data_IF_628643778096
#
_entry.id   IF_628643778096
#
_cell.length_a   1.000
_cell.length_b   1.000
_cell.length_c   1.000
_cell.angle_alpha   90.00
_cell.angle_beta   90.00
_cell.angle_gamma   90.00
#
_symmetry.space_group_name_H-M   'P 1'
#
loop_
_entity.id
_entity.type
_entity.pdbx_description
1 polymer ?
#
# COMPACT_ATOMS: atom_id res chain seq x y z
N UNK A 1 5.07 29.40 -7.92
CA UNK A 1 4.90 28.24 -6.95
C UNK A 1 3.67 27.75 -6.05
N UNK A 2 3.43 26.72 -5.92
CA UNK A 2 2.63 26.67 -5.07
C UNK A 2 3.13 27.01 -3.48
N UNK A 3 2.11 27.87 -2.82
CA UNK A 3 2.44 28.30 -1.76
C UNK A 3 2.35 27.23 -0.27
N UNK A 4 2.99 27.29 0.47
CA UNK A 4 2.85 26.58 1.44
C UNK A 4 1.77 27.09 2.91
N UNK A 5 1.08 25.99 2.38
CA UNK A 5 -0.41 25.98 3.65
C UNK A 5 0.22 25.71 4.84
N UNK A 6 -0.28 26.82 5.63
CA UNK A 6 0.20 26.55 7.09
C UNK A 6 -1.30 26.05 7.97
N UNK A 7 -2.09 25.71 6.88
CA UNK A 7 -3.08 25.22 7.98
C UNK A 7 -4.48 24.65 6.63
N UNK A 8 -4.59 23.17 6.91
CA UNK A 8 -5.43 22.57 5.54
C UNK A 8 -7.00 22.85 5.55
N UNK A 9 -7.25 23.51 6.78
CA UNK A 9 -8.81 23.35 6.74
C UNK A 9 -9.56 24.92 5.27
N UNK A 10 -8.92 25.74 5.06
CA UNK A 10 -9.41 26.42 4.30
C UNK A 10 -9.09 25.40 3.07
N UNK A 11 -8.25 24.78 2.51
CA UNK A 11 -8.25 23.43 1.28
C UNK A 11 -9.33 22.64 1.54
N UNK A 12 -9.47 22.15 2.72
CA UNK A 12 -10.53 20.98 3.15
C UNK A 12 -11.73 21.56 2.55
N UNK A 13 -12.72 22.31 2.90
CA UNK A 13 -13.60 23.27 2.81
C UNK A 13 -14.03 23.21 1.30
N UNK A 14 -13.20 23.22 0.33
CA UNK A 14 -13.42 23.32 -1.14
C UNK A 14 -13.58 21.79 -1.87
N UNK A 15 -13.51 20.48 -1.09
CA UNK A 15 -13.25 19.39 -1.49
C UNK A 15 -14.47 18.38 -0.51
N UNK A 16 -14.79 17.48 -0.92
CA UNK A 16 -15.95 16.13 -0.78
C UNK A 16 -14.97 15.44 -0.06
N UNK A 17 -14.17 14.58 -0.74
CA UNK A 17 -13.42 13.61 -0.68
C UNK A 17 -12.16 13.51 -1.12
N UNK A 18 -10.99 13.45 0.43
CA UNK A 18 -9.79 13.90 0.80
C UNK A 18 -9.20 12.01 0.66
N UNK A 19 -8.31 12.07 -0.46
CA UNK A 19 -6.99 10.47 -0.42
C UNK A 19 -5.93 11.11 0.04
N UNK A 20 -6.02 10.44 1.40
CA UNK A 20 -4.62 11.16 2.13
C UNK A 20 -3.60 9.30 2.29
N UNK A 21 -2.57 9.94 1.94
CA UNK A 21 -1.37 8.84 2.36
C UNK A 21 -0.84 8.61 3.59
N UNK A 22 -0.66 7.51 3.79
CA UNK A 22 -0.17 6.98 5.25
C UNK A 22 0.45 7.16 5.71
N UNK A 23 2.03 6.65 5.15
CA UNK A 23 3.57 6.63 5.88
C UNK A 23 4.04 8.04 5.86
N UNK A 24 4.79 8.38 6.71
CA UNK A 24 4.97 9.80 6.84
C UNK A 24 3.71 10.92 6.86
N UNK A 25 2.45 10.93 7.08
CA UNK A 25 1.36 11.30 6.68
C UNK A 25 0.52 11.31 7.93
N UNK A 26 0.11 10.03 8.13
CA UNK A 26 -0.91 9.46 9.37
C UNK A 26 -0.07 8.54 10.59
N UNK A 27 0.92 8.26 10.15
CA UNK A 27 1.93 7.61 11.22
C UNK A 27 3.62 7.79 10.54
N UNK A 28 4.59 7.43 11.34
CA UNK A 28 5.77 7.36 11.17
C UNK A 28 6.46 5.95 11.32
N UNK A 29 5.26 5.09 11.69
CA UNK A 29 6.08 3.44 11.61
C UNK A 29 6.30 3.30 13.59
N UNK A 30 6.31 4.10 13.98
CA UNK A 30 6.56 4.21 15.56
C UNK A 30 5.24 4.69 16.26
N UNK A 31 4.22 5.42 16.22
CA UNK A 31 3.26 6.15 16.38
C UNK A 31 2.61 7.01 15.63
N UNK A 32 1.16 7.00 15.72
CA UNK A 32 0.22 8.17 14.83
C UNK A 32 0.89 9.40 15.01
N UNK A 33 0.59 10.36 14.13
CA UNK A 33 0.56 11.84 13.99
C UNK A 33 -0.80 11.84 14.63
N UNK A 34 -1.07 12.43 16.37
CA UNK A 34 -2.23 13.09 16.78
C UNK A 34 -3.19 14.18 15.77
N UNK A 35 -2.04 15.25 15.41
CA UNK A 35 -2.82 16.54 14.81
C UNK A 35 -3.30 16.11 13.28
N UNK A 36 -2.62 14.72 12.52
CA UNK A 36 -3.40 14.13 11.02
C UNK A 36 -4.69 13.31 11.29
N UNK A 37 -4.64 12.82 12.42
CA UNK A 37 -5.80 11.85 12.88
C UNK A 37 -6.92 12.98 13.00
N UNK A 38 -6.71 14.34 13.63
CA UNK A 38 -7.89 14.90 14.41
C UNK A 38 -8.33 16.12 13.04
N UNK A 39 -7.44 16.09 11.90
CA UNK A 39 -7.59 17.27 10.87
C UNK A 39 -8.51 16.40 10.11
N UNK A 40 -8.14 14.86 9.90
CA UNK A 40 -9.14 13.72 8.98
C UNK A 40 -10.23 13.57 9.57
N UNK A 41 -10.49 13.51 11.17
CA UNK A 41 -11.85 13.21 11.46
C UNK A 41 -12.55 14.66 11.80
N UNK A 42 -12.35 15.94 12.18
CA UNK A 42 -12.65 16.81 11.77
C UNK A 42 -13.46 16.95 9.95
N UNK A 43 -12.54 16.43 9.26
CA UNK A 43 -12.89 16.58 7.52
C UNK A 43 -14.60 15.65 7.62
N UNK A 44 -14.01 14.27 8.41
CA UNK A 44 -15.49 13.39 8.58
C UNK A 44 -16.80 14.23 8.76
N UNK A 45 -16.06 14.87 9.98
CA UNK A 45 -17.57 15.23 11.05
C UNK A 45 -18.32 16.26 10.17
N UNK A 46 -17.54 16.99 8.95
CA UNK A 46 -18.54 17.83 8.10
C UNK A 46 -19.04 17.04 7.01
N UNK A 47 -18.92 16.08 6.93
CA UNK A 47 -19.32 15.16 5.72
C UNK A 47 -18.48 14.88 5.01
N UNK A 48 -17.34 15.21 4.79
CA UNK A 48 -16.28 14.77 4.06
C UNK A 48 -15.95 13.25 3.94
N UNK A 49 -15.36 12.65 2.98
CA UNK A 49 -15.12 10.94 2.75
C UNK A 49 -13.80 11.24 3.00
N UNK A 50 -13.10 10.77 3.94
CA UNK A 50 -11.35 9.93 4.06
C UNK A 50 -11.34 8.84 3.03
N UNK A 51 -10.24 8.29 2.33
CA UNK A 51 -9.91 7.21 2.00
C UNK A 51 -8.40 7.19 2.22
N UNK A 52 -7.62 6.23 2.75
CA UNK A 52 -6.72 5.98 3.38
C UNK A 52 -6.00 5.42 1.42
N UNK A 53 -4.92 5.79 1.34
CA UNK A 53 -4.10 5.03 0.20
C UNK A 53 -2.91 4.96 0.61
N UNK A 54 -2.59 3.65 0.45
CA UNK A 54 -0.59 3.17 0.44
C UNK A 54 -0.41 2.47 -0.25
N UNK A 55 0.88 2.57 -0.61
CA UNK A 55 2.15 1.47 -1.39
C UNK A 55 2.26 0.47 -0.52
N UNK A 56 1.84 0.08 0.23
CA UNK A 56 2.13 -1.23 1.24
C UNK A 56 0.97 -2.06 0.49
N UNK A 57 2.59 -3.19 -0.13
CA UNK A 57 2.40 -4.54 -0.57
C UNK A 57 1.45 -5.60 0.49
N UNK A 58 0.37 -4.45 0.89
CA UNK A 58 -0.55 -5.52 2.00
C UNK A 58 -1.93 -5.43 1.72
N UNK A 59 -2.82 -6.53 2.23
CA UNK A 59 -4.29 -6.37 2.18
C UNK A 59 -5.00 -5.23 3.05
N UNK A 60 -5.67 -4.57 2.95
CA UNK A 60 -6.08 -3.33 3.44
C UNK A 60 -6.38 -3.63 5.04
N UNK A 61 -6.86 -4.98 4.92
CA UNK A 61 -7.71 -5.25 6.49
C UNK A 61 -5.57 -5.51 7.38
N UNK A 62 -4.77 -5.96 6.91
CA UNK A 62 -3.68 -6.30 7.19
C UNK A 62 -3.20 -4.50 7.65
N UNK A 63 -2.95 -4.11 6.66
CA UNK A 63 -2.86 -1.92 6.81
C UNK A 63 -3.80 -1.86 8.12
N UNK A 64 -4.94 -1.92 7.98
CA UNK A 64 -6.16 -1.65 9.69
C UNK A 64 -5.33 -2.16 10.67
N UNK A 65 -5.03 -3.09 11.11
CA UNK A 65 -4.08 -3.71 12.17
C UNK A 65 -3.15 -3.20 12.39
N UNK A 66 -2.01 -2.66 11.64
CA UNK A 66 -1.20 -1.82 11.64
C UNK A 66 -1.53 -0.68 12.49
N UNK A 67 -2.45 0.35 11.67
CA UNK A 67 -2.84 1.74 12.05
C UNK A 67 -3.59 1.66 13.41
N UNK A 68 -4.33 0.33 13.84
CA UNK A 68 -4.98 0.29 14.92
C UNK A 68 -3.37 0.26 16.19
N UNK A 69 -2.42 -0.32 16.05
CA UNK A 69 -1.52 -1.01 16.85
C UNK A 69 -0.76 0.68 17.23
N UNK A 70 -0.45 1.17 16.12
CA UNK A 70 0.19 2.24 15.71
C UNK A 70 -0.67 3.40 16.69
N UNK A 71 -2.04 3.50 17.10
CA UNK A 71 -2.95 4.33 17.57
C UNK A 71 -3.34 5.16 16.75
N UNK A 72 -3.72 5.52 15.55
CA UNK A 72 -4.59 5.78 14.66
C UNK A 72 -5.65 5.83 14.74
N UNK A 73 -6.57 7.00 15.13
CA UNK A 73 -7.87 6.83 15.27
C UNK A 73 -8.81 6.67 14.20
N UNK A 74 -9.65 5.87 14.30
CA UNK A 74 -10.63 4.50 13.49
C UNK A 74 -11.60 5.64 13.03
N UNK A 75 -11.94 6.70 13.40
CA UNK A 75 -12.95 7.59 12.94
C UNK A 75 -12.42 9.18 11.97
N UNK A 76 -11.19 8.53 11.97
CA UNK A 76 -9.97 9.31 10.56
C UNK A 76 -10.37 8.86 9.30
N UNK A 77 -10.78 8.06 8.90
CA UNK A 77 -10.97 7.61 7.77
C UNK A 77 -12.25 6.56 7.55
N UNK A 78 -12.88 6.50 6.67
CA UNK A 78 -13.82 5.62 5.49
C UNK A 78 -13.35 4.44 5.17
N UNK A 79 -12.13 4.18 4.35
CA UNK A 79 -11.75 2.97 3.89
C UNK A 79 -10.51 2.98 3.44
N UNK A 80 -9.68 2.47 3.68
CA UNK A 80 -8.24 1.60 2.73
C UNK A 80 -8.25 0.95 1.82
N UNK A 81 -7.61 2.05 0.77
CA UNK A 81 -6.76 1.53 -0.90
C UNK A 81 -5.60 0.71 -0.36
N UNK A 82 -4.82 -0.32 -0.65
CA UNK A 82 -3.46 -0.94 -0.63
C UNK A 82 -3.15 -1.20 -1.87
N UNK A 83 -2.23 -1.12 -2.23
CA UNK A 83 -1.10 -1.91 -3.49
C UNK A 83 -1.15 -3.32 -3.15
N UNK A 84 -1.69 -3.56 -2.11
CA UNK A 84 -1.69 -5.44 -1.65
C UNK A 84 -3.20 -5.45 -2.42
N UNK A 85 -4.38 -4.46 -2.04
CA UNK A 85 -5.61 -4.87 -2.26
C UNK A 85 -5.88 -4.54 -4.12
N UNK A 86 -5.23 -3.90 -4.59
CA UNK A 86 -5.25 -4.15 -6.40
C UNK A 86 -4.17 -5.07 -6.95
N UNK A 87 -3.40 -5.57 -6.31
CA UNK A 87 -2.70 -6.39 -6.92
C UNK A 87 -3.15 -7.88 -6.50
N UNK A 88 -3.96 -8.26 -5.33
CA UNK A 88 -4.85 -9.20 -5.66
C UNK A 88 -5.71 -9.55 -6.30
N UNK A 89 -6.38 -8.11 -6.36
CA UNK A 89 -7.88 -8.39 -7.55
C UNK A 89 -6.71 -8.30 -8.99
N UNK A 90 -5.68 -8.08 -9.14
CA UNK A 90 -4.98 -9.25 -10.51
C UNK A 90 -4.73 -10.10 -10.81
N UNK A 91 -4.13 -10.66 -9.48
CA UNK A 91 -4.12 -12.06 -9.04
C UNK A 91 -5.21 -12.80 -9.41
N UNK A 92 -6.03 -12.86 -8.71
CA UNK A 92 -7.24 -13.33 -9.12
C UNK A 92 -7.80 -13.65 -10.36
N UNK A 93 -7.79 -12.07 -11.09
CA UNK A 93 -7.93 -12.22 -12.65
C UNK A 93 -7.41 -12.82 -13.39
N UNK A 94 -5.55 -13.16 -13.31
CA UNK A 94 -4.92 -14.08 -13.34
C UNK A 94 -4.95 -15.57 -13.44
N UNK A 95 -6.05 -16.55 -12.45
CA UNK A 95 -5.83 -17.22 -11.62
C UNK A 95 -5.53 -18.50 -12.64
N UNK A 96 -5.42 -18.65 -13.96
CA UNK A 96 -5.26 -19.70 -14.52
C UNK A 96 -3.67 -19.46 -15.36
N UNK A 97 -2.68 -18.51 -14.44
CA UNK A 97 -1.80 -17.86 -15.06
C UNK A 97 -0.84 -17.92 -13.80
N UNK A 98 0.10 -18.52 -13.90
CA UNK A 98 1.67 -18.97 -13.86
C UNK A 98 2.04 -17.74 -12.67
N UNK A 99 2.29 -17.34 -11.54
CA UNK A 99 3.06 -16.16 -10.83
C UNK A 99 4.48 -16.85 -10.65
N UNK A 100 5.26 -15.94 -10.78
CA UNK A 100 7.01 -16.01 -9.83
C UNK A 100 6.87 -14.64 -8.81
N UNK A 101 6.84 -14.63 -7.64
CA UNK A 101 6.81 -14.00 -6.71
C UNK A 101 8.57 -13.10 -6.30
N UNK A 102 8.26 -11.56 -6.37
CA UNK A 102 9.47 -11.10 -6.77
C UNK A 102 9.28 -10.05 -5.33
N UNK A 103 9.80 -11.23 -3.96
CA UNK A 103 9.63 -10.39 -2.70
C UNK A 103 9.83 -10.99 -1.38
N UNK A 104 10.13 -10.20 -0.23
CA UNK A 104 10.22 -11.35 1.28
C UNK A 104 8.86 -11.96 1.43
N UNK A 105 8.99 -13.08 2.35
CA UNK A 105 7.96 -13.53 3.01
C UNK A 105 7.25 -13.41 3.27
N UNK A 106 7.27 -12.05 3.92
CA UNK A 106 6.43 -11.26 4.63
C UNK A 106 5.13 -10.49 3.93
N UNK A 107 5.76 -10.61 2.83
CA UNK A 107 4.39 -10.07 1.68
C UNK A 107 3.60 -11.37 0.82
N UNK A 108 3.62 -12.47 1.37
CA UNK A 108 3.53 -13.52 1.28
C UNK A 108 1.45 -13.79 1.18
N UNK A 109 1.22 -12.65 2.19
CA UNK A 109 -0.45 -12.77 2.54
C UNK A 109 -1.48 -11.96 1.23
N UNK A 110 -0.29 -11.36 0.30
CA UNK A 110 -0.67 -10.45 -0.74
C UNK A 110 -1.69 -11.65 -1.47
N UNK A 111 -1.31 -12.88 -1.62
CA UNK A 111 -1.63 -14.13 -2.58
C UNK A 111 -3.01 -15.13 -1.40
N UNK A 112 -2.89 -15.24 -0.18
CA UNK A 112 -3.57 -15.45 0.84
C UNK A 112 -5.21 -15.71 0.14
N UNK A 113 -5.78 -16.75 0.42
CA UNK A 113 -6.78 -17.36 0.09
C UNK A 113 -7.24 -17.28 -1.42
N UNK A 114 -6.82 -16.58 -2.52
CA UNK A 114 -6.59 -17.07 -3.70
C UNK A 114 -6.12 -18.05 -4.67
N UNK A 115 -6.36 -18.54 -5.29
CA UNK A 115 -6.47 -19.33 -6.10
C UNK A 115 -5.31 -19.29 -6.78
N UNK A 116 -3.81 -19.73 -6.51
CA UNK A 116 -2.44 -19.43 -7.27
C UNK A 116 -1.57 -20.44 -6.99
N UNK A 117 -1.08 -20.97 -8.75
CA UNK A 117 -0.36 -21.20 -9.14
C UNK A 117 1.23 -20.52 -8.97
N UNK A 118 1.79 -21.21 -8.26
CA UNK A 118 3.49 -20.55 -8.12
C UNK A 118 4.20 -21.30 -8.85
N UNK A 119 5.27 -20.42 -9.66
CA UNK A 119 6.09 -20.95 -10.84
C UNK A 119 7.81 -20.24 -10.45
N UNK A 120 8.68 -21.17 -11.17
CA UNK A 120 9.79 -20.37 -11.07
C UNK A 120 9.76 -19.27 -12.35
N UNK A 121 10.96 -18.41 -12.03
CA UNK A 121 10.57 -17.23 -12.89
C UNK A 121 10.66 -17.48 -14.53
N UNK A 122 11.77 -18.48 -14.63
CA UNK A 122 12.11 -18.98 -16.56
C UNK A 122 10.61 -19.53 -17.23
N UNK A 123 9.82 -19.46 -16.00
CA UNK A 123 8.10 -21.14 -16.33
C UNK A 123 7.22 -20.11 -15.82
N UNK A 124 7.22 -18.75 -15.10
CA UNK A 124 5.82 -18.01 -14.91
C UNK A 124 5.15 -17.34 -16.01
N UNK A 125 3.94 -17.23 -16.01
CA UNK A 125 3.86 -16.23 -17.04
C UNK A 125 3.27 -14.80 -16.73
N UNK A 126 3.62 -14.22 -15.19
CA UNK A 126 3.75 -12.36 -15.03
C UNK A 126 4.50 -12.70 -13.50
N UNK A 127 4.57 -12.03 -13.12
CA UNK A 127 5.52 -11.66 -12.11
C UNK A 127 5.04 -10.16 -10.94
N UNK A 128 4.85 -10.61 -9.71
CA UNK A 128 4.49 -9.92 -8.86
C UNK A 128 5.55 -9.64 -8.08
N UNK A 129 6.08 -8.45 -8.01
CA UNK A 129 7.13 -7.74 -7.15
C UNK A 129 6.54 -6.63 -6.00
N UNK A 130 6.26 -7.33 -5.01
CA UNK A 130 6.01 -6.66 -4.03
C UNK A 130 7.39 -5.51 -2.91
N UNK A 131 8.80 -6.22 -3.51
CA UNK A 131 9.67 -5.68 -2.47
C UNK A 131 11.30 -6.02 -2.92
N UNK A 132 11.79 -5.74 -2.26
CA UNK A 132 13.26 -6.38 -1.85
C UNK A 132 13.46 -7.32 -1.19
N UNK A 133 14.13 -8.33 -1.37
CA UNK A 133 13.90 -9.27 -0.04
C UNK A 133 14.92 -8.91 1.40
N UNK A 134 15.94 -8.52 1.12
CA UNK A 134 16.31 -6.99 2.34
C UNK A 134 16.63 -5.96 1.61
N UNK A 135 16.30 -5.21 1.80
CA UNK A 135 16.22 -3.78 1.78
C UNK A 135 17.47 -2.77 2.29
N UNK A 136 18.52 -3.62 3.37
CA UNK A 136 19.38 -3.17 3.97
C UNK A 136 20.85 -3.87 3.68
N UNK A 137 20.48 -4.65 2.65
CA UNK A 137 21.89 -5.10 2.38
C UNK A 137 21.62 -5.58 0.69
N UNK A 138 20.71 -5.37 -0.12
CA UNK A 138 20.49 -5.65 -1.54
C UNK A 138 20.88 -4.46 -2.42
N UNK A 139 21.43 -4.54 -3.23
CA UNK A 139 21.28 -3.17 -4.49
C UNK A 139 21.11 -3.76 -5.66
N UNK A 140 20.31 -2.79 -6.54
CA UNK A 140 20.27 -2.86 -8.01
C UNK A 140 21.21 -3.83 -8.96
N UNK A 141 22.24 -4.09 -8.76
CA UNK A 141 23.19 -5.25 -9.32
C UNK A 141 22.66 -6.36 -8.50
N UNK A 142 22.25 -6.56 -7.37
CA UNK A 142 21.79 -7.64 -6.86
C UNK A 142 20.38 -8.51 -7.69
N UNK A 143 19.92 -7.72 -9.00
CA UNK A 143 18.68 -8.08 -9.71
C UNK A 143 18.97 -7.85 -11.15
N UNK A 144 20.57 -7.27 -11.37
CA UNK A 144 20.65 -7.37 -12.63
C UNK A 144 20.11 -8.36 -13.82
N UNK A 145 20.57 -10.03 -13.46
CA UNK A 145 20.33 -10.99 -13.95
C UNK A 145 19.30 -11.17 -14.36
N UNK A 146 18.09 -10.87 -13.36
CA UNK A 146 16.74 -11.19 -12.69
C UNK A 146 15.98 -10.42 -14.00
N UNK A 147 16.08 -9.17 -13.57
CA UNK A 147 15.54 -8.27 -14.32
C UNK A 147 15.77 -8.01 -16.28
N UNK A 148 16.84 -8.89 -16.27
CA UNK A 148 17.53 -9.19 -17.87
C UNK A 148 16.25 -10.09 -18.68
N UNK A 149 16.14 -10.71 -17.57
CA UNK A 149 15.71 -12.10 -18.06
C UNK A 149 13.91 -11.67 -18.14
N UNK A 150 13.92 -10.66 -17.25
CA UNK A 150 12.19 -10.42 -17.28
C UNK A 150 11.54 -9.43 -18.51
N UNK A 151 12.96 -9.11 -18.85
CA UNK A 151 12.87 -8.16 -20.24
C UNK A 151 12.71 -8.93 -21.35
N UNK A 152 13.24 -10.16 -21.65
CA UNK A 152 13.81 -10.64 -22.80
C UNK A 152 12.27 -11.29 -23.19
N UNK A 153 11.38 -11.15 -22.19
CA UNK A 153 10.06 -12.40 -21.93
C UNK A 153 8.83 -11.46 -21.72
#
# INVERSE_FOLDING_TARGET
MPGVIERFEPLASAYDVLLCDVWGVVHNGVAAFAEAGDALARFRARGGTVILITNAPRPGAAVRKILDGLGVRRDAYDAITSSGDVTRGIVEAKRAERVFHLGPPRDRPIFAGLDVTFAPLETADYVVCSGLFDDTVETPESYREMLALMRER
#
